data_IF_546846886730
#
_entry.id   IF_546846886730
#
_cell.length_a   1.000
_cell.length_b   1.000
_cell.length_c   1.000
_cell.angle_alpha   90.00
_cell.angle_beta   90.00
_cell.angle_gamma   90.00
#
_symmetry.space_group_name_H-M   'P 1'
#
loop_
_entity.id
_entity.type
_entity.pdbx_description
1 polymer ?
#
# COMPACT_ATOMS: atom_id res chain seq x y z
N UNK A 1 -7.61 26.54 -3.76
CA UNK A 1 -8.45 24.83 -3.34
C UNK A 1 -7.35 24.14 -3.53
N UNK A 2 -7.83 23.31 -2.05
CA UNK A 2 -6.17 22.47 -1.65
C UNK A 2 -6.56 21.11 -2.15
N UNK A 3 -5.81 20.87 -3.42
CA UNK A 3 -5.45 19.64 -3.81
C UNK A 3 -5.21 18.27 -2.77
N UNK A 4 -6.15 17.33 -3.45
CA UNK A 4 -6.00 16.17 -2.41
C UNK A 4 -4.48 15.73 -2.27
N UNK A 5 -4.31 14.87 -0.80
CA UNK A 5 -2.98 14.19 -1.12
C UNK A 5 -3.36 12.74 -2.07
N UNK A 6 -4.71 11.79 -1.56
CA UNK A 6 -5.14 10.55 -2.69
C UNK A 6 -6.84 10.93 -2.73
N UNK A 7 -6.51 10.37 -3.93
CA UNK A 7 -7.97 10.99 -5.27
C UNK A 7 -8.37 9.57 -5.71
N UNK A 8 -9.61 9.16 -5.39
CA UNK A 8 -9.78 8.04 -5.88
C UNK A 8 -10.87 8.51 -6.55
N UNK A 9 -11.44 7.53 -7.76
CA UNK A 9 -12.45 7.90 -8.65
C UNK A 9 -13.05 6.68 -9.23
N UNK A 10 -14.62 6.64 -9.07
CA UNK A 10 -15.10 5.53 -9.92
C UNK A 10 -14.65 4.16 -9.74
N UNK A 11 -13.20 3.95 -8.53
CA UNK A 11 -12.97 2.59 -8.46
C UNK A 11 -13.52 1.11 -8.92
N UNK A 12 -13.22 0.47 -9.50
CA UNK A 12 -13.32 -0.96 -9.74
C UNK A 12 -12.52 -1.90 -9.72
N UNK A 13 -12.78 -2.96 -8.72
CA UNK A 13 -11.55 -4.02 -8.25
C UNK A 13 -12.65 -5.29 -8.07
N UNK A 14 -12.37 -6.32 -9.44
CA UNK A 14 -12.90 -7.45 -9.36
C UNK A 14 -12.24 -9.06 -9.20
N UNK A 15 -12.75 -9.56 -8.87
CA UNK A 15 -11.90 -11.01 -8.48
C UNK A 15 -12.79 -12.68 -9.81
N UNK A 16 -12.08 -13.28 -10.08
CA UNK A 16 -12.60 -13.99 -11.29
C UNK A 16 -12.43 -15.48 -9.93
N UNK A 17 -13.49 -16.13 -9.70
CA UNK A 17 -13.99 -17.32 -9.17
C UNK A 17 -14.35 -18.04 -9.79
N UNK A 18 -14.26 -19.69 -9.38
CA UNK A 18 -14.87 -20.58 -10.37
C UNK A 18 -16.69 -20.46 -10.05
N UNK A 19 -17.28 -19.78 -9.26
CA UNK A 19 -18.25 -19.24 -9.23
C UNK A 19 -18.63 -18.02 -10.11
N UNK A 20 -18.14 -17.58 -10.39
CA UNK A 20 -18.32 -16.45 -11.25
C UNK A 20 -17.76 -15.11 -11.00
N UNK A 21 -17.61 -13.78 -11.24
CA UNK A 21 -16.74 -12.18 -10.89
C UNK A 21 -17.58 -11.96 -9.54
N UNK A 22 -16.66 -12.06 -8.45
CA UNK A 22 -16.86 -10.84 -7.37
C UNK A 22 -16.48 -9.69 -7.46
N UNK A 23 -17.26 -8.69 -7.34
CA UNK A 23 -16.94 -7.11 -7.43
C UNK A 23 -17.10 -6.81 -6.24
N UNK A 24 -15.70 -6.82 -5.75
CA UNK A 24 -14.98 -6.53 -4.52
C UNK A 24 -15.33 -4.93 -3.99
N UNK A 25 -14.88 -4.29 -5.26
CA UNK A 25 -15.22 -2.33 -5.54
C UNK A 25 -15.93 -2.35 -6.57
N UNK A 26 -16.73 -1.52 -6.60
CA UNK A 26 -17.34 -1.00 -7.73
C UNK A 26 -18.28 -0.31 -7.72
N UNK A 27 -17.30 1.21 -7.77
CA UNK A 27 -17.42 2.41 -8.15
C UNK A 27 -16.86 3.15 -7.12
N UNK A 28 -16.26 2.86 -6.12
CA UNK A 28 -15.81 3.68 -4.92
C UNK A 28 -14.88 4.91 -5.29
N UNK A 29 -15.57 6.11 -4.82
CA UNK A 29 -14.79 7.42 -4.82
C UNK A 29 -14.86 8.13 -3.43
N UNK A 30 -13.90 8.70 -3.19
CA UNK A 30 -13.10 9.29 -2.28
C UNK A 30 -11.95 10.24 -2.33
N UNK A 31 -11.77 10.71 -1.39
CA UNK A 31 -10.29 12.36 -1.18
C UNK A 31 -10.11 11.76 0.35
N UNK A 32 -8.71 11.66 0.01
CA UNK A 32 -7.90 12.44 1.32
C UNK A 32 -6.89 13.28 1.26
N UNK A 33 -7.41 14.70 2.43
CA UNK A 33 -6.66 15.79 2.26
C UNK A 33 -5.20 15.49 2.93
N UNK A 34 -4.54 16.53 2.67
CA UNK A 34 -3.12 16.57 3.84
C UNK A 34 -3.21 16.72 4.78
N UNK A 35 -3.10 15.92 6.14
CA UNK A 35 -2.98 15.69 7.52
C UNK A 35 -4.33 15.58 7.85
N UNK A 36 -5.06 14.85 6.80
CA UNK A 36 -6.62 14.71 7.44
C UNK A 36 -6.05 12.78 7.77
N UNK A 37 -7.14 12.14 8.72
CA UNK A 37 -7.44 10.92 8.89
C UNK A 37 -8.66 10.58 8.43
N UNK A 38 -8.89 9.75 7.29
CA UNK A 38 -10.26 9.47 7.05
C UNK A 38 -10.80 7.70 7.69
N UNK A 39 -11.60 8.01 8.10
CA UNK A 39 -12.35 6.29 8.67
C UNK A 39 -13.23 5.80 7.64
N UNK A 40 -12.66 4.55 7.04
CA UNK A 40 -13.31 3.73 5.86
C UNK A 40 -14.78 2.73 6.38
N UNK A 41 -15.75 3.09 7.06
CA UNK A 41 -16.26 2.03 7.78
C UNK A 41 -17.35 1.04 7.28
N UNK A 42 -17.63 0.09 7.17
CA UNK A 42 -18.28 -1.12 6.81
C UNK A 42 -18.16 -1.99 7.00
N UNK A 43 -19.19 -3.30 7.13
CA UNK A 43 -19.13 -4.46 7.72
C UNK A 43 -17.91 -5.51 6.69
N UNK A 44 -17.55 -7.00 7.16
CA UNK A 44 -16.93 -7.49 6.90
C UNK A 44 -17.21 -7.96 5.30
N UNK A 45 -16.28 -7.82 4.66
CA UNK A 45 -16.22 -8.35 3.43
C UNK A 45 -17.13 -7.30 2.27
N UNK A 46 -16.91 -6.20 3.04
CA UNK A 46 -17.79 -4.44 1.91
C UNK A 46 -16.52 -3.94 1.10
N UNK A 47 -15.66 -4.64 0.76
CA UNK A 47 -14.21 -4.13 -0.17
C UNK A 47 -13.40 -3.19 0.55
N UNK A 48 -13.34 -2.79 1.82
CA UNK A 48 -12.36 -1.82 2.66
C UNK A 48 -10.98 -2.32 2.28
N UNK A 49 -10.57 -3.48 2.51
CA UNK A 49 -9.49 -3.78 2.68
C UNK A 49 -8.87 -3.80 1.32
N UNK A 50 -9.84 -4.40 0.42
CA UNK A 50 -9.30 -4.29 -0.88
C UNK A 50 -9.48 -3.14 -1.67
N UNK A 51 -9.69 -1.66 -1.49
CA UNK A 51 -10.15 -0.57 -2.01
C UNK A 51 -8.20 0.00 -1.34
N UNK A 52 -7.86 -0.26 -0.28
CA UNK A 52 -6.85 -0.21 0.40
C UNK A 52 -5.51 -0.73 -0.46
N UNK A 53 -5.94 -2.18 -0.88
CA UNK A 53 -5.04 -2.60 -1.47
C UNK A 53 -5.00 -1.91 -2.86
N UNK A 54 -5.70 -1.84 -3.63
CA UNK A 54 -5.85 -1.13 -5.26
C UNK A 54 -5.15 -0.31 -5.13
N UNK A 55 -5.08 0.84 -3.78
CA UNK A 55 -4.54 2.36 -3.72
C UNK A 55 -2.64 1.77 -4.34
N UNK A 56 -2.02 0.68 -3.33
CA UNK A 56 -0.95 0.22 -3.41
C UNK A 56 -0.96 -0.62 -4.80
N UNK A 57 -1.61 -1.25 -5.81
CA UNK A 57 -1.74 -2.07 -6.67
C UNK A 57 -1.36 -3.24 -6.35
N UNK A 58 -1.92 -3.84 -4.87
CA UNK A 58 -1.01 -5.17 -4.30
C UNK A 58 -2.41 -6.23 -4.35
N UNK A 59 -3.31 -5.76 -5.57
CA UNK A 59 -4.10 -6.78 -5.59
C UNK A 59 -3.55 -8.33 -6.27
N UNK A 60 -3.80 -9.20 -5.90
CA UNK A 60 -3.24 -10.23 -6.82
C UNK A 60 -4.35 -10.98 -7.73
N UNK A 61 -2.84 -10.82 -8.79
CA UNK A 61 -3.29 -11.16 -10.63
C UNK A 61 -2.87 -12.44 -11.21
N UNK A 62 -3.22 -13.49 -11.03
CA UNK A 62 -5.37 -13.78 -11.01
C UNK A 62 -5.09 -13.68 -9.37
N UNK A 63 -6.23 -14.22 -8.70
CA UNK A 63 -7.72 -13.67 -9.49
C UNK A 63 -8.07 -12.35 -9.41
N UNK A 64 -7.55 -11.52 -8.61
CA UNK A 64 -8.10 -10.37 -8.74
C UNK A 64 -7.95 -8.98 -9.94
N UNK A 65 -8.37 -8.31 -9.98
CA UNK A 65 -7.97 -7.16 -11.29
C UNK A 65 -8.59 -5.44 -11.03
N UNK A 66 -7.58 -4.42 -10.99
CA UNK A 66 -8.77 -3.40 -11.29
C UNK A 66 -9.32 -3.07 -12.18
N UNK A 67 -9.89 -3.28 -12.71
CA UNK A 67 -11.21 -3.21 -13.90
C UNK A 67 -11.44 -1.72 -14.47
N UNK A 68 -11.35 -0.48 -13.22
CA UNK A 68 -11.57 0.76 -14.12
C UNK A 68 -11.38 1.96 -12.76
N UNK A 69 -11.66 2.98 -12.96
CA UNK A 69 -11.50 4.14 -12.40
C UNK A 69 -9.72 4.81 -12.06
N UNK A 70 -9.77 5.64 -11.29
CA UNK A 70 -8.65 6.60 -11.21
C UNK A 70 -8.03 6.41 -9.86
N UNK A 71 -6.25 6.28 -9.55
CA UNK A 71 -6.34 6.48 -7.95
C UNK A 71 -4.95 7.78 -8.33
N UNK A 72 -5.38 8.59 -8.07
CA UNK A 72 -4.56 9.65 -7.90
C UNK A 72 -3.45 9.93 -6.63
N UNK A 73 -2.06 9.87 -6.53
CA UNK A 73 -1.59 10.61 -5.22
C UNK A 73 -0.69 12.21 -5.91
N UNK A 74 -0.77 12.68 -5.05
CA UNK A 74 -0.45 13.66 -5.18
C UNK A 74 -0.79 14.54 -6.24
N UNK A 75 -1.91 14.02 -7.11
CA UNK A 75 -1.79 14.78 -9.07
C UNK A 75 -1.54 13.67 -9.71
N UNK A 76 -0.57 12.61 -9.28
CA UNK A 76 -0.19 11.65 -10.17
C UNK A 76 -1.41 10.04 -10.35
N UNK A 77 -1.37 9.95 -11.11
CA UNK A 77 -1.96 8.62 -11.39
C UNK A 77 -1.41 7.34 -10.79
N UNK A 78 -1.80 6.48 -10.31
CA UNK A 78 -1.03 4.96 -9.89
C UNK A 78 -1.25 4.03 -10.94
N UNK A 79 -2.30 3.82 -11.17
CA UNK A 79 -2.72 2.88 -12.30
C UNK A 79 -2.15 2.58 -13.18
N UNK A 80 -1.53 3.64 -14.10
CA UNK A 80 -0.69 2.88 -15.15
C UNK A 80 1.30 3.15 -14.70
N UNK A 81 1.47 3.58 -14.07
CA UNK A 81 2.78 3.19 -13.42
C UNK A 81 3.18 1.99 -13.75
N UNK A 82 4.56 1.71 -14.22
CA UNK A 82 5.89 0.89 -14.14
C UNK A 82 5.73 -0.03 -12.80
N UNK A 83 5.82 -0.72 -13.10
CA UNK A 83 6.24 -1.97 -11.87
C UNK A 83 7.62 -1.14 -10.87
N UNK A 84 8.60 -0.42 -11.50
CA UNK A 84 9.55 0.11 -11.00
C UNK A 84 9.31 1.45 -10.21
N UNK A 85 7.72 2.37 -11.25
CA UNK A 85 7.62 3.48 -10.38
C UNK A 85 6.63 3.33 -9.19
N UNK A 86 5.99 2.33 -9.83
CA UNK A 86 5.11 1.67 -8.12
C UNK A 86 6.07 1.53 -6.96
N UNK A 87 6.88 0.46 -7.24
CA UNK A 87 7.98 0.33 -6.10
C UNK A 87 8.43 1.48 -5.41
N UNK A 88 9.32 2.73 -6.24
CA UNK A 88 9.07 3.73 -5.44
C UNK A 88 8.11 4.90 -4.40
N UNK A 89 6.99 4.23 -5.00
CA UNK A 89 5.77 4.79 -4.20
C UNK A 89 5.44 4.32 -2.93
N UNK A 90 5.15 2.78 -2.94
CA UNK A 90 5.75 1.90 -1.87
C UNK A 90 6.40 2.38 -0.95
N UNK A 91 5.95 1.88 0.41
CA UNK A 91 7.15 2.14 1.95
C UNK A 91 7.73 3.56 1.95
N UNK A 92 7.86 3.97 0.49
CA UNK A 92 8.23 5.63 0.78
C UNK A 92 7.70 6.78 1.64
N UNK A 93 6.33 6.95 -0.10
CA UNK A 93 5.36 7.96 -0.39
C UNK A 93 4.37 7.65 0.51
N UNK A 94 3.66 5.74 0.10
CA UNK A 94 2.46 5.53 0.85
C UNK A 94 2.79 4.01 1.39
N UNK A 95 2.91 3.71 2.91
CA UNK A 95 2.40 2.70 3.26
C UNK A 95 1.52 2.13 3.38
N UNK A 96 1.45 0.81 4.16
CA UNK A 96 0.36 0.37 4.76
C UNK A 96 0.44 -0.86 6.01
N UNK A 97 -0.32 -1.14 6.98
CA UNK A 97 -0.12 -1.62 7.77
C UNK A 97 -1.09 -2.99 7.96
N UNK A 98 -0.81 -4.27 7.79
CA UNK A 98 -1.58 -5.27 7.47
C UNK A 98 -2.19 -5.53 8.77
N UNK A 99 -3.41 -6.45 8.71
CA UNK A 99 -4.55 -6.54 9.14
C UNK A 99 -3.90 -8.17 10.51
N UNK A 100 -2.69 -8.83 9.84
CA UNK A 100 -1.88 -9.65 10.38
C UNK A 100 -0.41 -9.24 10.43
N UNK A 101 0.12 -8.66 11.43
CA UNK A 101 1.48 -7.89 12.05
C UNK A 101 2.35 -9.37 11.62
N UNK A 102 2.07 -10.17 12.27
CA UNK A 102 2.68 -11.62 12.48
C UNK A 102 3.54 -12.29 10.91
N UNK A 103 2.75 -12.19 10.20
CA UNK A 103 3.28 -13.21 9.16
C UNK A 103 4.03 -11.84 7.99
N UNK A 104 4.02 -11.04 8.65
CA UNK A 104 5.00 -9.49 7.50
C UNK A 104 6.36 -9.58 7.85
N UNK A 105 6.99 -10.60 8.67
CA UNK A 105 8.61 -10.49 9.09
C UNK A 105 8.87 -11.95 8.32
N UNK A 106 9.94 -12.15 7.78
CA UNK A 106 9.91 -13.49 7.48
C UNK A 106 11.02 -14.02 8.28
N UNK A 107 10.61 -15.13 8.75
CA UNK A 107 11.61 -15.95 9.67
C UNK A 107 12.73 -16.61 9.33
N UNK A 108 12.76 -16.54 8.01
CA UNK A 108 14.64 -16.77 7.74
C UNK A 108 15.43 -15.83 7.75
N UNK A 109 15.01 -14.73 7.66
CA UNK A 109 16.16 -13.45 7.71
C UNK A 109 15.76 -12.60 9.48
N UNK A 110 17.07 -12.11 9.55
CA UNK A 110 16.99 -11.10 10.66
C UNK A 110 16.40 -10.16 10.73
N UNK A 111 15.33 -9.75 12.03
CA UNK A 111 14.80 -8.02 12.10
C UNK A 111 15.60 -7.71 11.14
N UNK A 112 17.15 -7.16 11.88
CA UNK A 112 17.95 -5.74 11.45
C UNK A 112 17.85 -6.47 10.03
N UNK A 113 18.26 -7.32 9.32
CA UNK A 113 18.22 -7.37 7.83
C UNK A 113 16.85 -6.74 6.97
N UNK A 114 15.79 -7.18 7.69
CA UNK A 114 14.49 -6.74 6.75
C UNK A 114 14.33 -4.88 7.49
N UNK A 115 14.43 -4.75 8.42
CA UNK A 115 14.81 -2.73 8.19
C UNK A 115 15.61 -2.45 7.33
N UNK A 116 16.85 -3.20 7.34
CA UNK A 116 17.94 -2.54 6.71
C UNK A 116 17.24 -2.59 4.89
N UNK A 117 16.97 -3.63 4.55
CA UNK A 117 16.34 -3.82 3.78
C UNK A 117 15.15 -2.40 2.77
N UNK A 118 14.17 -1.82 3.63
CA UNK A 118 13.62 -0.73 3.71
C UNK A 118 14.27 0.49 3.23
N UNK A 119 15.44 0.67 3.96
CA UNK A 119 16.48 2.04 4.20
C UNK A 119 17.42 1.53 2.71
N UNK A 120 17.70 1.06 2.48
CA UNK A 120 18.58 0.30 1.41
C UNK A 120 17.88 0.35 0.28
N UNK A 121 16.69 -0.10 -0.34
CA UNK A 121 15.61 0.01 -1.48
C UNK A 121 15.67 1.70 -1.61
N UNK A 122 15.04 2.47 -0.24
CA UNK A 122 14.45 3.77 -0.93
C UNK A 122 15.21 4.79 -0.51
N UNK A 123 16.28 4.26 -0.03
CA UNK A 123 17.38 5.66 0.16
C UNK A 123 19.01 5.21 0.02
N UNK A 124 20.06 6.23 -0.93
CA UNK A 124 20.73 6.03 -1.07
C UNK A 124 22.35 6.42 0.01
N UNK A 125 22.06 5.42 1.03
CA UNK A 125 23.10 5.02 1.96
C UNK A 125 23.69 3.80 2.21
N UNK A 126 25.12 4.08 2.77
CA UNK A 126 25.86 3.01 3.23
C UNK A 126 24.97 2.21 4.28
N UNK A 127 25.69 0.84 3.99
CA UNK A 127 25.22 -0.09 4.82
C UNK A 127 25.24 -0.11 6.71
N UNK A 128 26.52 0.51 6.68
CA UNK A 128 26.90 1.25 8.12
C UNK A 128 25.70 1.98 8.72
N UNK A 129 25.43 2.94 7.68
CA UNK A 129 24.44 4.07 8.27
C UNK A 129 22.91 3.05 8.27
N UNK A 130 22.87 2.52 7.29
CA UNK A 130 21.35 1.29 7.47
C UNK A 130 20.84 0.47 8.22
N UNK A 131 22.04 0.47 8.94
CA UNK A 131 22.43 -0.43 10.17
C UNK A 131 22.47 0.24 11.44
N UNK A 132 22.74 1.54 11.62
CA UNK A 132 22.79 2.06 12.52
C UNK A 132 20.93 2.55 12.95
N UNK A 133 20.67 3.57 11.55
CA UNK A 133 19.42 3.82 11.71
C UNK A 133 17.87 2.74 11.96
N UNK A 134 18.74 1.34 11.75
CA UNK A 134 17.69 0.11 11.84
C UNK A 134 17.76 -0.43 13.35
N UNK A 135 19.24 0.05 13.94
CA UNK A 135 18.82 -0.58 15.43
C UNK A 135 18.14 0.86 16.32
N UNK A 136 18.51 2.47 15.84
CA UNK A 136 17.45 3.26 16.51
C UNK A 136 15.95 3.22 16.11
N UNK A 137 15.42 3.17 14.71
CA UNK A 137 14.34 2.25 15.10
C UNK A 137 13.80 1.18 15.83
N UNK A 138 14.60 0.47 15.93
CA UNK A 138 14.16 -0.86 17.29
C UNK A 138 14.18 -0.28 18.58
N UNK A 139 15.44 0.06 18.94
CA UNK A 139 15.48 1.19 20.19
C UNK A 139 14.19 1.86 20.51
N UNK A 140 13.79 2.67 19.72
CA UNK A 140 12.81 3.66 19.68
C UNK A 140 10.96 2.92 19.71
N UNK A 141 11.04 1.82 19.52
CA UNK A 141 10.14 0.85 19.31
C UNK A 141 10.28 -0.21 20.77
N UNK A 142 11.10 -0.29 21.37
CA UNK A 142 11.23 -0.69 22.82
C UNK A 142 12.09 -2.25 22.48
N UNK A 143 12.71 -2.32 21.61
CA UNK A 143 13.53 -3.90 20.98
C UNK A 143 14.97 -3.36 21.00
#
# INVERSE_FOLDING_TARGET
MSIPLLEIRDLKTYFWTESGVAKAVDGVSLDVMPGEVLGLVGESGSGKSVTALSVLRLIPNPPGRIVGGEIRFKGRDLLPLTWEEIRDVRGKEISMIFQEPMTSLNPVFTIGKQVMEVILTHEHVSKETAHARAVEILTLVGI
#
